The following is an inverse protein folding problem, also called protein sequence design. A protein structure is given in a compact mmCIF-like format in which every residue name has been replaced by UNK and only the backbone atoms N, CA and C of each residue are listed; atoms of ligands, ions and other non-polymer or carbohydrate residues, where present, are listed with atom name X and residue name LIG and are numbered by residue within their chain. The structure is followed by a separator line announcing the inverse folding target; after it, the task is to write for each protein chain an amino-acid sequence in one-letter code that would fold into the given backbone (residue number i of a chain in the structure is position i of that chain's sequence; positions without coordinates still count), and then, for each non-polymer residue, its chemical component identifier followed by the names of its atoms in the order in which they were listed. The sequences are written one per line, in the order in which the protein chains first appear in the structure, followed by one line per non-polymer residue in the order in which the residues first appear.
data_IF_760170934080
#
_entry.id   IF_760170934080
#
_cell.length_a   1.000
_cell.length_b   1.000
_cell.length_c   1.000
_cell.angle_alpha   90.00
_cell.angle_beta   90.00
_cell.angle_gamma   90.00
#
_symmetry.space_group_name_H-M   'P 1'
#
loop_
_entity.id
_entity.type
_entity.pdbx_description
1 polymer ?
#
# COMPACT_ATOMS: atom_id res chain seq x y z
N UNK A 1 -25.91 1.75 7.32
CA UNK A 1 -26.79 1.21 6.21
C UNK A 1 -28.00 1.86 5.94
N UNK A 2 -28.04 2.13 4.78
CA UNK A 2 -29.21 2.77 4.09
C UNK A 2 -30.08 2.27 4.12
N UNK A 3 -31.49 1.90 4.15
CA UNK A 3 -31.73 1.22 4.66
C UNK A 3 -32.82 0.70 3.19
N UNK A 4 -32.73 -0.66 2.87
CA UNK A 4 -32.86 -1.60 1.54
C UNK A 4 -34.14 -1.11 1.10
N UNK A 5 -35.01 -0.90 2.31
CA UNK A 5 -36.88 -0.74 2.36
C UNK A 5 -37.65 0.35 1.41
N UNK A 6 -36.43 0.98 1.09
CA UNK A 6 -36.93 2.65 0.46
C UNK A 6 -37.26 2.57 -0.99
N UNK A 7 -36.20 1.33 -1.57
CA UNK A 7 -36.47 1.67 -3.41
C UNK A 7 -37.62 0.75 -3.68
N UNK A 8 -38.71 1.55 -3.69
CA UNK A 8 -39.85 1.05 -4.11
C UNK A 8 -40.13 1.36 -5.94
N UNK A 9 -39.18 1.05 -6.75
CA UNK A 9 -39.43 1.38 -8.18
C UNK A 9 -38.02 0.47 -8.60
N UNK A 10 -38.99 -0.15 -9.95
CA UNK A 10 -38.44 -1.16 -10.54
C UNK A 10 -37.55 -0.39 -12.04
N UNK A 11 -37.47 0.88 -11.71
CA UNK A 11 -36.83 1.80 -12.10
C UNK A 11 -35.23 1.97 -12.46
N UNK A 12 -35.27 1.72 -14.05
CA UNK A 12 -33.14 1.84 -14.27
C UNK A 12 -32.23 2.60 -13.33
N UNK A 13 -31.66 2.47 -12.82
CA UNK A 13 -30.60 2.84 -11.91
C UNK A 13 -29.84 4.15 -13.07
N UNK A 14 -30.11 5.79 -12.39
CA UNK A 14 -29.30 6.15 -13.40
C UNK A 14 -27.45 6.77 -12.61
N UNK A 15 -26.45 6.43 -13.55
CA UNK A 15 -25.03 6.06 -13.31
C UNK A 15 -24.72 7.51 -12.72
N UNK A 16 -25.39 8.22 -12.79
CA UNK A 16 -25.44 10.28 -12.08
C UNK A 16 -25.44 10.01 -11.11
N UNK A 17 -26.55 8.90 -9.95
CA UNK A 17 -27.16 9.15 -8.67
C UNK A 17 -25.88 8.30 -8.19
N UNK A 18 -24.37 7.94 -8.69
CA UNK A 18 -23.64 7.34 -8.03
C UNK A 18 -22.67 7.91 -7.65
N UNK A 19 -22.26 7.76 -6.39
CA UNK A 19 -20.89 8.92 -5.94
C UNK A 19 -19.67 8.26 -5.38
N UNK A 20 -18.49 8.46 -4.90
CA UNK A 20 -17.35 7.88 -4.29
C UNK A 20 -18.14 7.57 -2.62
N UNK A 21 -18.68 9.02 -2.09
CA UNK A 21 -19.45 8.55 -1.38
C UNK A 21 -20.85 9.66 -1.17
N UNK A 22 -21.92 9.23 -0.44
CA UNK A 22 -23.23 9.88 -0.04
C UNK A 22 -23.51 9.53 -1.68
N UNK A 23 -23.59 8.80 -1.97
CA UNK A 23 -24.05 8.29 -3.47
C UNK A 23 -26.03 7.42 -3.41
N UNK A 24 -26.68 8.44 -4.11
CA UNK A 24 -28.44 8.02 -4.09
C UNK A 24 -28.51 6.86 -4.53
N UNK A 25 -28.02 6.02 -5.09
CA UNK A 25 -28.54 4.27 -5.82
C UNK A 25 -28.09 3.32 -4.24
N UNK A 26 -28.61 2.44 -4.91
CA UNK A 26 -28.72 1.24 -3.74
C UNK A 26 -27.25 0.71 -4.11
N UNK A 27 -26.47 0.46 -2.74
CA UNK A 27 -25.10 0.43 -2.57
C UNK A 27 -24.14 -1.27 -2.85
N UNK A 28 -25.60 -2.39 -3.31
CA UNK A 28 -25.76 -3.13 -3.89
C UNK A 28 -25.45 -3.33 -5.36
N UNK A 29 -25.62 -2.55 -5.60
CA UNK A 29 -25.98 -2.31 -7.48
C UNK A 29 -24.13 -1.66 -8.17
N UNK A 30 -23.89 -3.14 -8.78
CA UNK A 30 -22.74 -3.23 -9.45
C UNK A 30 -23.06 -2.32 -10.95
N UNK A 31 -24.11 -2.81 -11.61
CA UNK A 31 -23.93 -2.39 -13.15
C UNK A 31 -25.27 -1.46 -13.30
N UNK A 32 -25.46 -0.45 -13.45
CA UNK A 32 -24.62 0.19 -14.60
C UNK A 32 -23.44 0.80 -13.45
N UNK A 33 -21.79 0.65 -14.15
CA UNK A 33 -20.67 0.80 -13.87
C UNK A 33 -20.57 2.55 -14.32
N UNK A 34 -20.38 3.21 -13.03
CA UNK A 34 -19.59 5.09 -13.10
C UNK A 34 -18.17 4.98 -12.63
N UNK A 35 -17.68 4.30 -11.99
CA UNK A 35 -16.03 4.07 -12.11
C UNK A 35 -15.53 2.57 -12.73
N UNK A 36 -16.13 2.35 -13.95
CA UNK A 36 -15.14 1.44 -14.60
C UNK A 36 -13.83 0.78 -14.57
N UNK A 37 -12.98 2.44 -14.35
CA UNK A 37 -11.43 2.58 -13.55
C UNK A 37 -11.15 1.54 -12.58
N UNK A 38 -12.44 1.42 -11.05
CA UNK A 38 -12.36 0.74 -10.50
C UNK A 38 -12.48 -0.37 -11.11
N UNK A 39 -13.02 -1.09 -11.36
CA UNK A 39 -13.42 -2.60 -11.96
C UNK A 39 -12.00 -2.87 -12.28
N UNK A 40 -11.35 -1.82 -13.42
CA UNK A 40 -10.35 -2.29 -14.09
C UNK A 40 -9.09 -2.11 -13.57
N UNK A 41 -9.08 -1.74 -12.00
CA UNK A 41 -8.27 -2.29 -11.17
C UNK A 41 -7.89 -3.71 -10.00
N UNK A 42 -9.49 -3.56 -9.70
CA UNK A 42 -9.70 -4.89 -9.79
C UNK A 42 -9.05 -6.25 -10.70
N UNK A 43 -9.53 -6.20 -11.84
CA UNK A 43 -9.15 -6.90 -12.52
C UNK A 43 -7.59 -7.18 -12.46
N UNK A 44 -6.76 -5.86 -12.90
CA UNK A 44 -5.58 -6.20 -12.80
C UNK A 44 -4.72 -6.57 -11.20
N UNK A 45 -5.41 -5.89 -10.26
CA UNK A 45 -4.68 -7.10 -8.93
C UNK A 45 -4.70 -8.57 -9.22
N UNK A 46 -6.27 -9.27 -9.52
CA UNK A 46 -6.23 -10.13 -9.58
C UNK A 46 -5.13 -10.94 -10.79
N UNK A 47 -4.59 -10.38 -11.62
CA UNK A 47 -3.52 -10.93 -12.21
C UNK A 47 -2.04 -11.03 -11.57
N UNK A 48 -1.88 -10.23 -10.38
CA UNK A 48 -0.92 -10.67 -9.49
C UNK A 48 -1.19 -11.59 -8.22
N UNK A 49 -1.04 -12.75 -8.66
CA UNK A 49 -1.50 -13.74 -7.79
C UNK A 49 -0.28 -14.52 -7.26
N UNK A 50 0.18 -14.50 -5.80
CA UNK A 50 0.94 -14.96 -5.60
C UNK A 50 0.99 -15.68 -3.92
N UNK A 51 2.30 -16.24 -3.14
CA UNK A 51 2.21 -16.70 -1.99
C UNK A 51 3.62 -16.65 -1.40
N UNK A 52 4.00 -16.22 -0.29
CA UNK A 52 5.10 -16.29 0.53
C UNK A 52 5.91 -17.90 -0.12
N UNK A 53 5.37 -18.98 0.17
CA UNK A 53 5.69 -20.08 0.42
C UNK A 53 5.61 -20.70 -0.94
N UNK A 54 6.00 -20.30 -1.94
CA UNK A 54 6.41 -20.56 -2.89
C UNK A 54 8.03 -19.88 -3.57
N UNK A 55 8.29 -18.80 -2.30
CA UNK A 55 9.83 -18.59 -2.51
C UNK A 55 10.62 -19.02 -1.94
N UNK A 56 12.17 -19.09 -2.75
CA UNK A 56 13.11 -20.30 -1.78
C UNK A 56 13.73 -19.12 -0.63
N UNK A 57 13.86 -19.03 0.62
CA UNK A 57 14.51 -18.54 1.58
C UNK A 57 15.79 -18.87 2.16
N UNK A 58 16.01 -19.88 1.26
CA UNK A 58 17.67 -21.39 1.98
C UNK A 58 18.97 -20.11 1.71
N UNK A 59 19.03 -19.55 0.17
CA UNK A 59 20.04 -18.50 0.34
C UNK A 59 20.14 -17.31 1.13
N UNK A 60 18.59 -17.15 1.70
CA UNK A 60 18.34 -15.84 2.54
C UNK A 60 19.18 -16.19 3.90
N UNK A 61 19.01 -17.02 4.73
CA UNK A 61 19.27 -17.21 5.54
C UNK A 61 20.76 -17.41 6.04
N UNK A 62 21.60 -17.72 4.58
CA UNK A 62 22.52 -17.85 4.49
C UNK A 62 23.47 -16.88 4.74
N UNK A 63 23.06 -15.54 3.63
CA UNK A 63 23.25 -14.62 3.33
C UNK A 63 23.29 -13.59 4.80
N UNK A 64 21.88 -13.56 5.28
CA UNK A 64 21.75 -12.76 6.47
C UNK A 64 22.41 -13.71 7.67
N UNK A 65 23.15 -15.05 8.06
CA UNK A 65 24.14 -15.15 9.40
C UNK A 65 25.19 -15.04 8.57
N UNK A 66 26.03 -14.85 7.26
CA UNK A 66 27.33 -15.20 7.22
C UNK A 66 28.32 -14.14 6.25
N UNK A 67 27.08 -13.31 5.80
CA UNK A 67 27.57 -12.32 4.61
C UNK A 67 26.96 -10.69 5.14
N UNK A 68 26.12 -10.76 5.70
CA UNK A 68 25.84 -9.18 6.31
C UNK A 68 26.53 -8.55 7.48
N UNK A 69 26.48 -7.55 7.30
CA UNK A 69 27.42 -6.63 8.19
C UNK A 69 26.14 -6.57 9.17
N UNK A 70 26.76 -6.18 10.50
CA UNK A 70 25.88 -5.60 11.77
C UNK A 70 24.56 -4.56 11.76
N UNK A 71 25.42 -3.37 10.52
CA UNK A 71 24.80 -2.49 9.88
C UNK A 71 23.63 -3.08 9.32
N UNK A 72 23.88 -3.66 7.74
CA UNK A 72 22.62 -4.06 7.27
C UNK A 72 22.05 -5.18 7.48
N UNK A 73 22.42 -6.11 8.54
CA UNK A 73 21.33 -6.88 9.59
C UNK A 73 19.98 -5.54 10.49
N UNK A 74 20.67 -4.64 11.15
CA UNK A 74 20.01 -3.44 11.73
C UNK A 74 18.75 -2.70 10.22
N UNK A 75 19.42 -2.65 9.67
CA UNK A 75 18.74 -2.16 8.16
C UNK A 75 17.71 -2.98 7.86
N UNK A 76 17.90 -4.57 7.81
CA UNK A 76 16.87 -5.17 7.01
C UNK A 76 16.02 -5.72 8.32
N UNK A 77 16.26 -5.89 9.43
CA UNK A 77 15.39 -5.88 10.72
C UNK A 77 14.16 -5.00 11.20
N UNK A 78 14.82 -3.64 10.90
CA UNK A 78 14.27 -2.34 10.84
C UNK A 78 13.30 -2.02 9.78
N UNK A 79 13.38 -2.36 8.88
CA UNK A 79 12.50 -2.34 7.74
C UNK A 79 11.21 -3.17 8.21
N UNK A 80 11.71 -4.42 8.11
CA UNK A 80 10.67 -5.61 8.77
C UNK A 80 10.06 -4.67 9.91
N UNK A 81 10.48 -4.61 11.09
CA UNK A 81 9.92 -3.85 12.16
C UNK A 81 8.58 -3.11 11.86
N UNK A 82 8.74 -1.66 10.77
CA UNK A 82 7.98 -0.95 10.48
C UNK A 82 6.82 -1.26 9.75
N UNK A 83 7.07 -2.29 8.43
CA UNK A 83 6.27 -2.43 7.16
C UNK A 83 5.21 -3.85 8.62
N UNK A 84 5.62 -4.41 9.13
CA UNK A 84 4.62 -5.79 9.35
C UNK A 84 3.38 -4.95 10.67
N UNK A 85 4.04 -3.07 10.96
CA UNK A 85 2.95 -2.73 11.95
C UNK A 85 2.03 -1.90 10.45
N UNK A 86 2.88 -1.22 9.66
CA UNK A 86 2.39 -0.37 8.81
C UNK A 86 1.26 -1.13 8.08
N UNK A 87 1.50 -2.16 7.54
CA UNK A 87 0.55 -3.28 7.00
C UNK A 87 -0.72 -3.55 7.39
N UNK A 88 -0.50 -3.92 8.83
CA UNK A 88 -1.63 -3.73 9.56
C UNK A 88 -2.82 -2.60 9.58
N UNK A 89 -2.14 -1.20 9.59
CA UNK A 89 -2.57 0.16 9.85
C UNK A 89 -3.29 0.48 8.50
N UNK A 90 -2.96 -0.40 7.84
CA UNK A 90 -3.09 -0.24 6.09
C UNK A 90 -4.61 -0.90 5.99
N UNK A 91 -4.39 -2.45 6.29
CA UNK A 91 -5.52 -3.12 6.22
C UNK A 91 -6.59 -2.26 7.16
N UNK A 92 -6.29 -2.35 8.16
CA UNK A 92 -7.66 -1.85 9.21
C UNK A 92 -7.97 -0.63 8.84
N UNK A 93 -7.22 0.45 8.79
CA UNK A 93 -7.85 1.75 7.64
C UNK A 93 -9.15 1.22 6.41
N UNK A 94 -8.27 0.94 5.61
CA UNK A 94 -8.89 0.54 4.23
C UNK A 94 -10.86 -0.44 4.46
N UNK A 95 -10.60 -1.29 5.19
CA UNK A 95 -11.19 -2.31 5.66
C UNK A 95 -12.85 -1.79 6.81
N UNK A 96 -11.94 -0.82 7.56
CA UNK A 96 -12.59 -0.02 8.76
C UNK A 96 -13.21 1.32 8.93
N UNK A 97 -12.35 1.99 7.96
CA UNK A 97 -12.55 3.62 7.72
C UNK A 97 -12.97 3.38 6.18
N UNK A 98 -12.65 3.62 5.24
CA UNK A 98 -12.33 4.01 4.26
C UNK A 98 -13.82 3.19 3.34
N UNK A 99 -13.66 2.17 3.46
CA UNK A 99 -14.30 1.30 2.50
C UNK A 99 -15.87 1.15 2.95
N UNK A 100 -16.00 1.11 4.54
CA UNK A 100 -17.68 1.40 4.88
C UNK A 100 -17.80 2.75 4.47
N UNK A 101 -17.44 3.87 3.90
CA UNK A 101 -17.63 5.25 3.80
C UNK A 101 -18.10 5.28 2.52
N UNK A 102 -17.31 4.41 1.92
CA UNK A 102 -17.65 4.47 -0.18
C UNK A 102 -19.26 3.76 0.11
N UNK A 103 -19.71 4.66 -1.13
CA UNK A 103 -21.06 4.03 -1.39
C UNK A 103 -21.13 3.58 -3.12
N UNK A 104 -20.01 3.34 -3.60
CA UNK A 104 -19.59 2.52 -4.89
C UNK A 104 -19.03 1.61 -5.28
N UNK A 105 -19.82 0.21 -5.41
CA UNK A 105 -19.85 -0.84 -4.92
C UNK A 105 -18.27 -0.84 -5.72
N UNK A 106 -18.75 -0.73 -6.91
CA UNK A 106 -17.30 -0.48 -7.63
C UNK A 106 -15.63 -0.37 -7.19
N UNK A 107 -15.78 0.42 -6.34
CA UNK A 107 -15.14 0.68 -5.43
C UNK A 107 -14.03 -0.03 -3.94
N UNK A 108 -15.86 -0.39 -3.17
CA UNK A 108 -15.45 -1.41 -2.49
C UNK A 108 -14.92 -2.86 -2.81
N UNK A 109 -15.48 -3.58 -3.98
CA UNK A 109 -14.95 -4.42 -4.93
C UNK A 109 -12.92 -4.58 -4.78
N UNK A 110 -12.48 -3.49 -5.15
CA UNK A 110 -11.51 -3.47 -5.28
C UNK A 110 -10.70 -2.98 -4.04
N UNK A 111 -11.51 -2.31 -3.23
CA UNK A 111 -10.90 -2.38 -1.45
C UNK A 111 -10.86 -3.36 -1.01
N UNK A 112 -11.55 -4.35 -1.31
CA UNK A 112 -11.95 -5.39 -0.38
C UNK A 112 -10.65 -6.88 -1.19
N UNK A 113 -10.31 -6.49 -2.36
CA UNK A 113 -9.30 -6.64 -2.80
C UNK A 113 -7.56 -6.68 -1.93
N UNK A 114 -7.64 -4.84 -1.79
CA UNK A 114 -6.95 -4.28 -1.44
C UNK A 114 -6.48 -4.68 -0.20
N UNK A 115 -7.67 -5.07 0.91
CA UNK A 115 -7.03 -5.50 2.07
C UNK A 115 -6.90 -6.99 2.19
N UNK A 116 -7.59 -7.77 1.82
CA UNK A 116 -6.53 -9.17 0.62
C UNK A 116 -4.64 -9.26 0.69
N UNK A 117 -4.71 -7.84 -0.01
CA UNK A 117 -3.15 -8.14 -0.33
C UNK A 117 -2.66 -6.93 1.11
N UNK A 118 -2.75 -6.59 1.45
CA UNK A 118 -2.32 -6.05 3.16
C UNK A 118 -2.24 -6.68 4.03
N UNK A 119 -3.14 -7.99 3.99
CA UNK A 119 -3.16 -9.05 4.83
C UNK A 119 -1.66 -9.97 4.35
N UNK A 120 -1.77 -9.97 3.10
CA UNK A 120 -0.75 -11.09 2.31
C UNK A 120 0.95 -10.46 2.18
N UNK A 121 0.96 -9.34 2.51
CA UNK A 121 2.02 -7.85 3.08
C UNK A 121 2.65 -8.65 4.26
N UNK A 122 1.59 -8.51 5.44
CA UNK A 122 2.34 -8.83 6.48
C UNK A 122 2.45 -10.54 6.87
N UNK A 123 1.61 -11.50 6.17
CA UNK A 123 2.19 -12.93 5.84
C UNK A 123 3.04 -12.94 5.34
N UNK A 124 4.16 -12.15 4.62
CA UNK A 124 4.99 -11.87 3.99
C UNK A 124 6.31 -11.32 4.61
N UNK A 125 6.24 -11.00 5.28
CA UNK A 125 7.09 -10.21 6.37
C UNK A 125 7.42 -10.99 8.03
N UNK A 126 6.14 -11.86 8.11
CA UNK A 126 6.27 -12.92 8.95
C UNK A 126 7.04 -13.86 8.52
N UNK A 127 6.69 -14.91 7.41
CA UNK A 127 7.22 -15.57 6.40
C UNK A 127 9.04 -15.23 6.44
N UNK A 128 9.34 -13.86 6.33
CA UNK A 128 10.69 -13.36 6.39
C UNK A 128 11.35 -13.87 7.62
N UNK A 129 10.67 -13.02 8.94
CA UNK A 129 11.20 -13.27 9.64
C UNK A 129 11.41 -14.50 10.56
N UNK A 130 10.25 -15.64 9.98
CA UNK A 130 10.27 -16.67 10.73
C UNK A 130 11.74 -18.10 9.93
N UNK A 131 11.55 -17.53 8.59
CA UNK A 131 12.64 -18.26 7.46
C UNK A 131 14.20 -17.69 8.06
N UNK A 132 14.37 -16.47 8.62
CA UNK A 132 15.38 -16.00 9.23
C UNK A 132 16.17 -16.41 10.79
N UNK A 133 15.14 -17.35 11.27
CA UNK A 133 14.80 -17.45 12.49
C UNK A 133 15.18 -16.13 13.87
N UNK A 134 14.89 -15.01 13.25
CA UNK A 134 14.71 -13.89 13.92
C UNK A 134 13.83 -13.79 14.96
N UNK A 135 13.96 -13.24 16.06
CA UNK A 135 13.12 -12.99 17.47
C UNK A 135 11.95 -12.51 17.23
N UNK A 136 10.72 -13.08 16.76
CA UNK A 136 9.46 -12.42 16.46
C UNK A 136 8.86 -11.24 17.36
N UNK A 137 9.07 -11.46 18.83
CA UNK A 137 8.70 -10.92 20.00
C UNK A 137 9.73 -9.39 19.55
N UNK A 138 10.37 -9.20 19.41
CA UNK A 138 11.19 -8.45 19.18
C UNK A 138 11.45 -7.66 18.15
N UNK A 139 10.92 -8.14 17.14
CA UNK A 139 10.52 -7.58 15.71
C UNK A 139 9.65 -6.73 15.87
N UNK A 140 8.45 -7.35 15.97
CA UNK A 140 7.13 -7.33 16.21
C UNK A 140 6.40 -5.94 17.70
N UNK A 141 8.06 -5.92 18.56
CA UNK A 141 7.88 -4.65 19.60
C UNK A 141 8.61 -3.49 18.95
N UNK A 142 9.60 -3.64 18.33
CA UNK A 142 10.34 -2.19 17.60
C UNK A 142 9.06 -1.08 17.82
N UNK A 143 8.16 -1.47 17.11
CA UNK A 143 6.90 -0.18 17.11
C UNK A 143 6.97 0.72 18.37
N UNK A 144 6.84 -0.11 19.29
CA UNK A 144 7.00 1.14 20.86
C UNK A 144 8.45 1.18 21.48
N UNK A 145 9.13 0.37 21.35
CA UNK A 145 10.82 0.48 21.84
C UNK A 145 11.52 1.22 20.75
N UNK A 146 11.41 1.33 19.25
CA UNK A 146 12.18 2.41 18.60
C UNK A 146 11.42 3.76 18.81
N UNK A 147 11.93 4.98 18.51
CA UNK A 147 11.43 5.92 18.94
C UNK A 147 10.61 6.49 17.51
N UNK A 148 11.92 5.96 16.37
CA UNK A 148 12.31 6.57 14.89
C UNK A 148 10.52 5.83 14.15
N UNK A 149 10.81 4.43 14.25
CA UNK A 149 9.71 3.76 14.24
C UNK A 149 8.28 4.17 14.38
N UNK A 150 8.15 4.25 15.85
CA UNK A 150 7.05 4.92 16.42
C UNK A 150 6.49 6.28 15.90
N UNK A 151 7.52 7.19 15.76
CA UNK A 151 7.53 8.72 15.31
C UNK A 151 6.55 8.34 13.98
N UNK A 152 6.43 7.57 12.91
CA UNK A 152 5.86 7.26 11.66
C UNK A 152 4.28 6.72 11.77
N UNK A 153 4.39 5.41 13.01
CA UNK A 153 3.27 5.04 13.39
C UNK A 153 2.27 6.08 13.75
N UNK A 154 2.91 6.66 14.83
CA UNK A 154 1.49 8.02 15.65
C UNK A 154 1.38 8.67 14.64
N UNK A 155 2.17 9.37 13.38
CA UNK A 155 1.78 10.11 12.19
C UNK A 155 -0.17 9.24 11.86
N UNK A 156 1.06 8.31 11.14
CA UNK A 156 -0.04 7.82 10.73
C UNK A 156 -1.39 7.53 11.60
N UNK A 157 -1.45 6.89 13.10
CA UNK A 157 -2.72 6.89 13.74
C UNK A 157 -3.25 8.23 13.93
N UNK A 158 -2.78 9.52 14.17
CA UNK A 158 -3.10 10.91 14.29
C UNK A 158 -3.98 11.03 13.14
N UNK A 159 -3.38 10.54 12.12
CA UNK A 159 -4.42 11.00 11.16
C UNK A 159 -5.12 10.12 10.54
N UNK A 160 -5.11 8.59 10.71
CA UNK A 160 -5.99 7.89 10.17
C UNK A 160 -7.46 7.56 11.27
N UNK A 161 -7.18 7.47 12.57
CA UNK A 161 -8.13 7.32 13.05
C UNK A 161 -9.31 8.69 13.20
N UNK A 162 -9.03 9.64 12.51
CA UNK A 162 -9.86 10.70 12.27
C UNK A 162 -10.96 10.53 11.58
N UNK A 163 -11.24 9.56 10.86
CA UNK A 163 -11.79 8.93 9.76
C UNK A 163 -12.67 7.46 10.40
N UNK A 164 -11.46 6.83 11.54
CA UNK A 164 -12.35 5.64 12.03
C UNK A 164 -13.09 5.11 13.47
N UNK A 165 -14.40 6.26 12.54
CA UNK A 165 -15.25 6.40 13.44
C UNK A 165 -16.23 5.51 12.99
N UNK A 166 -17.47 4.81 13.09
CA UNK A 166 -18.04 4.62 12.64
C UNK A 166 -19.61 5.29 12.46
N UNK A 167 -19.50 6.34 13.18
CA UNK A 167 -20.56 6.94 13.50
C UNK A 167 -20.35 8.21 12.62
N UNK A 168 -19.21 8.31 11.85
CA UNK A 168 -18.68 9.37 11.18
C UNK A 168 -19.60 9.85 9.82
N UNK A 169 -20.86 11.04 10.00
CA UNK A 169 -21.47 11.19 9.07
C UNK A 169 -21.25 12.03 8.09
N UNK A 170 -21.49 11.43 6.77
CA UNK A 170 -20.63 12.04 6.07
C UNK A 170 -21.54 13.08 4.62
N UNK A 171 -22.78 13.03 5.18
CA UNK A 171 -23.72 14.60 4.87
C UNK A 171 -23.07 15.40 5.00
N UNK A 172 -22.51 15.55 6.93
CA UNK A 172 -22.38 16.69 6.99
C UNK A 172 -20.78 17.26 6.26
N UNK A 173 -20.98 18.63 5.89
CA UNK A 173 -19.29 18.99 4.88
C UNK A 173 -18.44 18.80 6.01
N UNK A 174 -18.41 19.04 6.79
CA UNK A 174 -17.19 19.14 7.52
C UNK A 174 -16.14 18.18 7.88
N UNK A 175 -17.03 16.77 8.21
CA UNK A 175 -17.17 15.59 8.23
C UNK A 175 -16.20 15.03 6.73
N UNK A 176 -17.05 15.48 5.51
CA UNK A 176 -16.67 15.40 4.21
C UNK A 176 -14.90 15.39 4.16
N UNK A 177 -14.98 17.18 4.35
CA UNK A 177 -13.29 17.43 4.32
C UNK A 177 -12.59 16.70 4.74
N UNK A 178 -12.73 16.59 6.12
CA UNK A 178 -12.33 15.49 7.50
C UNK A 178 -11.63 14.16 6.42
N UNK A 179 -12.59 13.54 5.74
CA UNK A 179 -12.58 12.49 5.35
C UNK A 179 -11.57 12.57 3.89
N UNK A 180 -11.65 13.81 3.57
CA UNK A 180 -10.59 14.07 2.06
C UNK A 180 -9.10 14.18 2.54
N UNK A 181 -8.96 15.44 3.76
CA UNK A 181 -7.94 15.16 4.80
C UNK A 181 -7.02 13.91 4.53
N UNK A 182 -7.91 13.20 5.11
CA UNK A 182 -7.61 11.93 5.81
C UNK A 182 -6.82 10.33 4.75
N UNK A 183 -7.85 10.96 3.51
CA UNK A 183 -7.22 10.30 2.80
C UNK A 183 -6.23 10.75 1.88
N UNK A 184 -6.06 12.02 1.65
CA UNK A 184 -4.96 12.88 1.11
C UNK A 184 -3.60 12.24 1.68
N UNK A 185 -3.91 12.07 3.08
CA UNK A 185 -2.50 11.46 3.67
C UNK A 185 -2.35 10.20 3.61
N UNK A 186 -3.26 9.25 3.62
CA UNK A 186 -3.13 7.86 3.12
C UNK A 186 -2.80 7.38 1.77
N UNK A 187 -3.25 8.26 0.90
CA UNK A 187 -3.05 7.83 -0.72
C UNK A 187 -1.47 8.42 -1.13
N UNK A 188 -1.51 9.93 -0.84
CA UNK A 188 -0.30 10.47 -1.35
C UNK A 188 1.16 10.03 -0.14
N UNK A 189 1.01 9.95 0.93
CA UNK A 189 1.67 9.85 1.65
C UNK A 189 2.09 8.60 2.68
N UNK A 190 1.18 7.53 3.04
CA UNK A 190 1.44 6.60 3.72
C UNK A 190 1.63 5.27 2.63
N UNK A 191 1.05 5.09 1.46
CA UNK A 191 0.64 3.93 0.70
C UNK A 191 1.86 4.59 -0.74
N UNK A 192 1.39 5.87 -0.75
CA UNK A 192 2.53 6.73 -2.38
C UNK A 192 3.15 6.81 -2.32
N UNK A 193 4.35 7.14 -0.65
CA UNK A 193 5.34 7.46 -0.43
C UNK A 193 6.07 6.45 0.42
N UNK A 194 5.25 6.50 1.76
CA UNK A 194 6.27 5.95 2.91
C UNK A 194 6.41 4.51 2.32
N UNK A 195 5.41 3.85 1.76
CA UNK A 195 5.66 2.11 1.01
C UNK A 195 6.60 1.79 -0.21
N UNK A 196 6.33 2.74 -0.86
CA UNK A 196 7.01 3.04 -2.41
C UNK A 196 8.55 3.36 -1.99
N UNK A 197 9.05 4.12 -1.38
CA UNK A 197 10.33 4.11 -0.87
C UNK A 197 10.54 3.63 0.04
N UNK A 198 9.87 2.70 1.18
CA UNK A 198 10.28 1.82 1.89
C UNK A 198 10.95 0.46 1.97
N UNK A 199 10.68 0.23 0.13
CA UNK A 199 11.14 -1.02 0.12
C UNK A 199 12.85 -0.40 -0.62
N UNK A 200 12.85 0.35 -0.85
CA UNK A 200 14.70 0.96 -0.92
C UNK A 200 15.52 -0.15 -0.66
N UNK A 201 15.66 -0.31 1.20
CA UNK A 201 16.74 -0.67 1.49
C UNK A 201 17.12 -2.49 0.94
N UNK A 202 15.88 -3.10 0.87
CA UNK A 202 15.55 -4.77 0.57
C UNK A 202 16.46 -4.58 -1.11
N UNK A 203 16.13 -3.84 -1.64
CA UNK A 203 16.73 -3.56 -3.08
C UNK A 203 18.01 -3.39 -3.08
N UNK A 204 18.39 -2.29 -1.90
CA UNK A 204 19.62 -2.32 -2.44
C UNK A 204 20.79 -3.44 -2.03
N UNK A 205 20.64 -4.21 -1.08
CA UNK A 205 20.57 -5.59 -0.72
C UNK A 205 20.72 -6.73 -1.90
N UNK A 206 19.21 -6.29 -2.52
CA UNK A 206 19.34 -7.03 -3.69
C UNK A 206 20.26 -7.20 -4.98
N UNK A 207 20.70 -5.95 -4.88
CA UNK A 207 21.56 -5.24 -6.00
C UNK A 207 22.92 -5.56 -5.17
N UNK A 208 23.63 -5.72 -4.37
CA UNK A 208 24.75 -6.33 -3.97
C UNK A 208 24.78 -8.08 -4.41
N UNK A 209 23.32 -8.68 -5.39
CA UNK A 209 23.06 -10.28 -4.85
C UNK A 209 22.79 -11.30 -3.57
N UNK A 210 22.40 -9.96 -2.84
CA UNK A 210 22.29 -10.63 -0.92
C UNK A 210 20.69 -10.66 -1.16
N UNK A 211 19.96 -11.32 -0.22
CA UNK A 211 18.98 -11.73 0.33
C UNK A 211 17.58 -11.55 -1.18
N UNK A 212 17.74 -12.47 -1.73
CA UNK A 212 16.91 -12.21 -3.01
C UNK A 212 16.16 -13.09 -3.02
N UNK A 213 15.57 -13.64 -1.90
CA UNK A 213 14.17 -14.29 -1.82
C UNK A 213 13.15 -13.32 -0.94
N UNK A 214 13.87 -12.69 -0.13
CA UNK A 214 12.97 -11.11 0.65
C UNK A 214 12.93 -10.63 -0.78
N UNK A 215 13.88 -9.89 -1.52
CA UNK A 215 13.37 -9.05 -2.32
C UNK A 215 12.35 -9.45 -3.30
N UNK A 216 12.02 -10.69 -3.84
CA UNK A 216 11.70 -11.03 -4.79
C UNK A 216 10.13 -11.27 -4.60
N UNK A 217 10.08 -11.44 -3.08
CA UNK A 217 8.63 -10.68 -2.25
C UNK A 217 7.94 -9.88 -2.48
N UNK A 218 8.96 -8.68 -1.98
CA UNK A 218 8.81 -7.39 -2.35
C UNK A 218 9.25 -6.90 -3.43
N UNK A 219 9.11 -7.68 -4.85
CA UNK A 219 9.04 -7.02 -6.15
C UNK A 219 7.86 -7.46 -6.12
N UNK A 220 6.80 -8.78 -5.80
CA UNK A 220 4.93 -8.84 -6.02
C UNK A 220 4.68 -7.74 -4.98
N UNK A 221 5.00 -7.60 -4.12
CA UNK A 221 4.27 -6.37 -2.94
C UNK A 221 4.64 -5.34 -3.67
N UNK A 222 5.08 -4.95 -4.05
CA UNK A 222 5.98 -3.33 -5.46
C UNK A 222 4.98 -3.28 -6.39
N UNK A 223 4.46 -4.40 -6.91
CA UNK A 223 3.35 -4.47 -8.00
C UNK A 223 1.92 -3.75 -7.21
N UNK A 224 1.63 -4.49 -6.40
CA UNK A 224 0.29 -4.42 -5.51
C UNK A 224 -0.09 -2.65 -5.03
N UNK A 225 1.12 -2.54 -4.28
CA UNK A 225 1.34 -0.88 -4.12
C UNK A 225 1.48 0.16 -4.92
N UNK A 226 1.93 -0.15 -5.90
CA UNK A 226 2.12 0.52 -7.03
C UNK A 226 0.51 0.57 -7.53
N UNK A 227 -0.74 -0.42 -7.59
CA UNK A 227 -1.76 -0.23 -7.94
C UNK A 227 -2.49 -0.04 -6.48
N UNK A 228 -2.13 0.00 -5.23
CA UNK A 228 -2.70 0.23 -3.86
C UNK A 228 -2.76 2.27 -4.14
N UNK A 229 -1.26 2.75 -4.49
CA UNK A 229 -0.69 4.18 -4.49
C UNK A 229 -1.32 4.70 -5.71
N UNK A 230 -1.68 4.38 -7.22
CA UNK A 230 -2.31 4.27 -8.28
C UNK A 230 -4.41 4.73 -8.14
N UNK A 231 -4.42 3.72 -7.43
CA UNK A 231 -5.71 3.67 -7.26
C UNK A 231 -6.50 4.98 -5.94
N UNK A 232 -5.49 4.93 -5.25
CA UNK A 232 -6.31 6.02 -4.24
C UNK A 232 -5.93 7.05 -4.45
N UNK A 233 -4.94 7.84 -4.90
CA UNK A 233 -4.72 8.71 -6.02
C UNK A 233 -5.93 9.19 -7.29
N UNK A 234 -6.38 8.24 -8.02
CA UNK A 234 -7.58 8.21 -8.77
C UNK A 234 -9.06 8.58 -7.56
N UNK A 235 -9.24 8.04 -6.40
CA UNK A 235 -10.37 8.13 -5.59
C UNK A 235 -10.34 9.07 -5.06
N UNK A 236 -8.70 9.90 -4.71
CA UNK A 236 -8.82 11.27 -4.06
C UNK A 236 -9.14 12.14 -5.33
N UNK A 237 -8.74 12.27 -6.46
CA UNK A 237 -8.87 13.42 -7.55
C UNK A 237 -10.34 12.68 -7.98
N UNK A 238 -11.25 11.97 -7.69
CA UNK A 238 -12.34 12.15 -7.98
C UNK A 238 -13.17 12.56 -6.93
N UNK A 239 -13.08 12.36 -5.39
CA UNK A 239 -13.82 12.74 -4.66
C UNK A 239 -13.29 14.81 -4.51
N UNK A 240 -12.35 15.02 -4.88
CA UNK A 240 -12.66 16.36 -4.47
C UNK A 240 -13.08 17.30 -5.87
N UNK A 241 -12.91 16.27 -6.51
CA UNK A 241 -14.19 16.86 -7.73
C UNK A 241 -15.48 16.66 -7.69
N UNK A 242 -16.10 15.72 -6.94
CA UNK A 242 -17.65 15.21 -6.94
C UNK A 242 -17.79 16.19 -5.53
N UNK A 243 -17.15 16.38 -4.37
CA UNK A 243 -17.43 17.23 -3.52
C UNK A 243 -16.92 19.08 -3.79
N UNK A 244 -16.14 19.27 -5.06
CA UNK A 244 -16.16 20.74 -4.76
C UNK A 244 -15.41 20.74 -3.56
N UNK A 245 -14.33 20.36 -3.54
CA UNK A 245 -13.13 20.69 -2.00
C UNK A 245 -12.04 20.19 -2.48
N UNK A 246 -11.10 21.16 -2.78
CA UNK A 246 -9.40 20.81 -2.69
C UNK A 246 -9.09 21.20 -0.86
N UNK A 247 -8.20 20.62 -0.52
CA UNK A 247 -7.74 20.90 0.44
C UNK A 247 -6.62 22.44 0.54
N UNK A 248 -6.91 23.00 1.00
CA UNK A 248 -5.86 24.23 1.42
C UNK A 248 -4.30 23.53 1.19
N UNK A 249 -3.29 24.63 0.26
CA UNK A 249 -1.92 24.18 0.01
C UNK A 249 -1.45 24.08 1.21
N UNK A 250 -1.71 24.66 2.65
CA UNK A 250 -0.89 24.71 4.26
C UNK A 250 -0.84 23.77 5.03
N UNK A 251 -2.32 22.87 4.29
CA UNK A 251 -2.09 21.82 4.78
C UNK A 251 -1.71 20.73 4.62
N UNK A 252 -1.30 20.66 3.06
CA UNK A 252 -0.49 19.81 2.29
C UNK A 252 1.18 20.43 2.47
N UNK A 253 1.43 21.44 2.90
CA UNK A 253 2.59 21.77 3.15
C UNK A 253 3.42 20.99 4.67
N UNK A 254 2.16 21.61 5.71
CA UNK A 254 2.50 21.35 6.84
C UNK A 254 2.53 19.29 6.79
N UNK A 255 2.05 18.53 6.56
CA UNK A 255 1.38 17.25 5.93
C UNK A 255 3.00 16.60 5.34
N UNK A 256 3.37 17.36 4.71
CA UNK A 256 4.72 16.98 3.86
C UNK A 256 6.13 17.57 5.02
N UNK A 257 5.70 18.46 5.50
CA UNK A 257 6.98 18.96 6.37
C UNK A 257 7.09 17.68 7.89
N UNK A 258 5.90 17.37 8.34
CA UNK A 258 5.74 16.64 9.16
C UNK A 258 6.15 15.18 8.58
N UNK A 259 5.74 14.79 7.58
CA UNK A 259 6.10 13.54 7.00
C UNK A 259 7.86 13.04 6.52
N UNK A 260 8.29 14.58 6.08
CA UNK A 260 9.67 14.05 5.48
C UNK A 260 10.44 14.09 6.81
N UNK A 261 10.51 15.05 8.43
CA UNK A 261 11.11 14.44 9.28
C UNK A 261 10.98 13.32 9.78
N UNK A 262 9.93 12.74 9.74
CA UNK A 262 9.91 11.55 10.07
C UNK A 262 10.23 10.08 9.06
N UNK A 263 10.43 10.77 8.05
CA UNK A 263 11.15 9.79 6.94
C UNK A 263 12.84 9.98 7.45
N UNK A 264 13.26 11.17 7.60
CA UNK A 264 14.53 11.19 7.91
C UNK A 264 14.77 10.71 9.19
N UNK A 265 14.15 11.30 9.99
CA UNK A 265 14.66 10.31 11.36
C UNK A 265 14.54 8.86 11.56
N UNK A 266 13.98 8.14 10.74
CA UNK A 266 13.31 6.71 10.57
C UNK A 266 14.68 6.07 9.75
N UNK A 267 15.49 7.09 8.40
CA UNK A 267 16.07 6.77 8.03
C UNK A 267 17.25 6.72 8.23
N UNK A 268 17.72 7.87 9.24
CA UNK A 268 19.32 8.03 10.05
C UNK A 268 19.39 6.66 10.86
N UNK A 269 18.27 6.71 11.14
CA UNK A 269 18.08 5.32 12.00
C UNK A 269 18.85 3.75 12.16
N UNK A 270 17.95 3.36 10.53
CA UNK A 270 18.21 2.39 9.71
C UNK A 270 19.82 2.50 8.88
N UNK A 271 19.91 3.78 8.77
CA UNK A 271 20.86 3.96 7.76
C UNK A 271 22.30 4.91 8.86
N UNK A 272 22.67 4.66 9.83
CA UNK A 272 23.57 5.80 10.86
C UNK A 272 25.28 5.36 9.77
N UNK A 273 25.43 4.69 9.29
CA UNK A 273 26.54 4.55 8.05
C UNK A 273 26.18 3.85 6.92
N UNK A 274 26.70 4.37 5.97
CA UNK A 274 25.69 4.27 4.52
C UNK A 274 26.51 2.64 3.69
N UNK A 275 25.34 2.06 3.44
CA UNK A 275 25.77 0.62 2.86
C UNK A 275 26.51 0.91 1.82
N UNK A 276 26.94 -0.73 0.79
CA UNK A 276 27.51 0.00 0.16
C UNK A 276 26.56 0.31 -1.70
N UNK A 277 26.57 1.70 -2.23
CA UNK A 277 25.55 2.24 -3.30
C UNK A 277 24.06 2.47 -2.36
N UNK A 278 24.33 2.73 -1.13
CA UNK A 278 22.78 3.63 -0.48
C UNK A 278 23.46 3.89 0.57
N UNK A 279 22.79 5.27 0.89
CA UNK A 279 22.74 6.10 1.85
C UNK A 279 21.35 6.59 2.02
N UNK A 280 21.26 7.57 3.68
CA UNK A 280 20.23 8.39 3.93
C UNK A 280 20.01 9.10 3.23
N UNK A 281 20.99 9.92 2.73
CA UNK A 281 20.60 11.41 1.84
C UNK A 281 20.35 10.84 0.15
N UNK A 282 20.65 9.38 -0.37
CA UNK A 282 19.84 9.08 -1.37
C UNK A 282 18.28 8.80 -1.20
N UNK A 283 18.21 8.38 0.08
CA UNK A 283 16.82 7.84 0.57
C UNK A 283 15.98 8.96 0.55
N UNK A 284 16.21 9.89 1.43
CA UNK A 284 15.61 11.21 1.46
C UNK A 284 15.65 11.96 -0.20
N UNK A 285 15.77 12.05 -0.66
CA UNK A 285 16.08 12.89 -2.05
C UNK A 285 15.14 12.02 -3.23
N UNK A 286 14.73 10.80 -2.89
CA UNK A 286 13.90 9.69 -3.70
C UNK A 286 12.77 9.67 -3.03
N UNK A 287 12.59 10.14 -1.38
CA UNK A 287 11.58 10.27 -0.86
C UNK A 287 10.68 11.96 -1.52
N UNK A 288 11.71 13.21 -1.65
CA UNK A 288 10.89 14.16 -1.87
C UNK A 288 10.43 13.86 -3.73
N UNK A 289 11.41 13.04 -4.48
CA UNK A 289 11.11 13.24 -5.43
C UNK A 289 10.04 12.25 -5.78
N UNK A 290 9.06 11.55 -5.03
CA UNK A 290 8.28 10.60 -5.30
C UNK A 290 7.18 11.39 -4.30
N UNK A 291 7.13 12.34 -3.25
CA UNK A 291 6.02 13.01 -2.74
C UNK A 291 5.63 14.08 -4.48
N UNK A 292 6.70 14.42 -4.85
CA UNK A 292 6.43 15.70 -6.10
C UNK A 292 5.69 14.75 -7.05
N UNK A 293 5.80 13.48 -7.33
CA UNK A 293 5.03 12.94 -8.16
C UNK A 293 3.93 12.76 -7.73
N UNK A 294 3.33 12.58 -6.50
CA UNK A 294 2.40 12.40 -5.91
C UNK A 294 1.20 13.90 -6.23
N UNK A 295 2.43 14.82 -5.90
CA UNK A 295 1.69 16.35 -6.20
C UNK A 295 1.09 16.64 -7.33
N UNK A 296 1.89 16.00 -8.60
CA UNK A 296 1.57 16.08 -10.05
C UNK A 296 0.54 15.31 -10.13
N UNK A 297 0.34 13.98 -9.66
CA UNK A 297 -0.82 13.15 -10.15
C UNK A 297 -2.36 13.75 -9.76
N UNK A 298 -2.03 14.79 -8.71
CA UNK A 298 -3.50 15.65 -7.97
C UNK A 298 -3.73 16.77 -8.56
N UNK A 299 -2.31 17.50 -9.40
CA UNK A 299 -2.00 18.70 -9.41
C UNK A 299 -2.02 19.49 -8.29
N UNK A 300 -1.18 19.72 -7.46
CA UNK A 300 -0.74 20.64 -6.66
C UNK A 300 0.28 21.19 -6.93
N UNK A 301 0.89 22.21 -6.26
CA UNK A 301 2.30 23.12 -6.49
C UNK A 301 3.31 21.87 -5.76
N UNK A 302 4.44 21.25 -6.41
CA UNK A 302 5.55 20.63 -5.77
C UNK A 302 6.07 21.27 -4.68
N UNK A 303 6.64 20.59 -3.28
CA UNK A 303 7.20 21.15 -2.16
C UNK A 303 8.75 20.97 -2.64
N UNK A 304 9.24 20.42 -2.96
CA UNK A 304 10.68 19.77 -3.28
C UNK A 304 11.17 20.29 -4.93
N UNK A 305 11.16 21.52 -5.21
CA UNK A 305 11.56 21.95 -6.87
C UNK A 305 12.93 21.40 -7.35
N UNK A 306 14.00 21.16 -6.46
CA UNK A 306 14.87 20.84 -6.97
C UNK A 306 15.41 19.19 -6.86
N UNK A 307 14.22 18.45 -6.47
CA UNK A 307 14.12 16.73 -5.65
C UNK A 307 14.40 15.74 -6.81
N UNK A 308 15.54 15.33 -7.38
CA UNK A 308 15.92 14.04 -8.49
C UNK A 308 15.29 12.72 -8.45
N UNK A 309 15.02 11.88 -9.05
CA UNK A 309 15.03 10.89 -9.48
C UNK A 309 16.29 10.03 -8.89
N UNK A 310 16.98 9.95 -7.85
CA UNK A 310 18.65 9.44 -7.62
C UNK A 310 18.20 8.36 -7.57
N UNK A 311 17.36 7.15 -7.10
CA UNK A 311 17.41 5.93 -7.32
C UNK A 311 16.37 5.10 -8.42
N UNK A 312 16.58 5.27 -9.49
CA UNK A 312 16.55 4.98 -10.83
C UNK A 312 16.17 3.33 -10.82
N UNK A 313 17.09 2.53 -9.82
CA UNK A 313 16.54 1.40 -10.23
C UNK A 313 15.35 0.98 -9.27
N UNK A 314 14.74 1.39 -8.35
CA UNK A 314 13.46 1.39 -7.69
C UNK A 314 12.33 1.50 -8.78
N UNK A 315 12.72 2.16 -9.83
CA UNK A 315 11.35 1.69 -11.02
C UNK A 315 11.80 0.94 -11.97
N UNK A 316 12.80 0.47 -11.89
CA UNK A 316 13.38 -0.63 -12.57
C UNK A 316 12.59 -2.49 -11.94
N UNK A 317 12.50 -2.18 -10.45
CA UNK A 317 11.09 -3.16 -10.14
C UNK A 317 10.15 -3.54 -10.24
N UNK A 318 9.72 -2.26 -10.45
CA UNK A 318 8.48 -1.80 -10.82
C UNK A 318 7.81 -2.28 -12.21
N UNK A 319 8.85 -1.69 -13.27
CA UNK A 319 8.38 -2.02 -14.87
C UNK A 319 9.36 -3.35 -14.80
N UNK A 320 9.61 -4.95 -13.96
CA UNK A 320 10.16 -5.55 -14.58
C UNK A 320 9.19 -6.15 -15.12
N UNK A 321 9.58 -6.77 -16.64
CA UNK A 321 8.30 -7.12 -17.32
C UNK A 321 7.93 -8.47 -16.65
N UNK A 322 7.07 -8.94 -17.21
CA UNK A 322 6.43 -10.22 -16.93
C UNK A 322 6.89 -11.20 -17.64
N UNK A 323 8.88 -11.27 -17.70
CA UNK A 323 9.37 -12.41 -17.78
C UNK A 323 9.25 -13.85 -17.52
N UNK A 324 8.99 -13.59 -16.16
CA UNK A 324 8.57 -14.66 -15.43
C UNK A 324 7.42 -14.92 -15.35
N UNK A 325 6.71 -15.53 -16.52
CA UNK A 325 5.51 -15.68 -16.49
C UNK A 325 5.35 -17.06 -15.89
N UNK A 326 4.46 -17.18 -14.50
CA UNK A 326 4.32 -18.32 -13.49
C UNK A 326 3.84 -19.13 -14.27
N UNK A 327 3.06 -19.08 -15.56
CA UNK A 327 2.92 -20.18 -16.88
C UNK A 327 4.37 -21.20 -17.32
N UNK A 328 5.70 -20.65 -17.34
CA UNK A 328 6.42 -21.57 -17.46
C UNK A 328 7.10 -22.69 -16.87
N UNK A 329 7.17 -22.56 -15.53
CA UNK A 329 6.75 -23.95 -14.51
C UNK A 329 5.73 -24.14 -14.61
N UNK A 330 5.44 -25.21 -15.43
CA UNK A 330 3.86 -25.88 -16.00
C UNK A 330 4.10 -26.52 -14.11
N UNK A 331 3.09 -25.77 -13.91
CA UNK A 331 2.73 -26.93 -12.41
C UNK A 331 1.78 -27.65 -13.43
N UNK A 332 2.39 -28.96 -13.88
CA UNK A 332 1.85 -30.05 -14.27
C UNK A 332 0.77 -31.15 -13.36
N UNK A 333 0.27 -30.50 -12.64
CA UNK A 333 -0.61 -31.42 -11.64
C UNK A 333 -1.93 -30.52 -10.83
N UNK A 334 -2.39 -29.93 -12.02
CA UNK A 334 -3.97 -29.34 -11.87
C UNK A 334 -4.48 -30.22 -12.74
N UNK A 335 -4.92 -31.57 -11.99
CA UNK A 335 -6.04 -32.11 -12.36
C UNK A 335 -7.14 -31.23 -12.77
N UNK A 336 -7.36 -31.28 -14.46
CA UNK A 336 -9.21 -30.76 -14.42
C UNK A 336 -9.90 -31.74 -13.96
N UNK A 337 -11.23 -31.19 -13.47
CA UNK A 337 -12.14 -32.24 -13.21
C UNK A 337 -12.82 -33.30 -14.14
N UNK A 338 -12.29 -33.02 -15.12
CA UNK A 338 -12.53 -33.99 -15.86
C UNK A 338 -12.17 -35.61 -15.96
N UNK A 339 -10.97 -35.50 -15.04
CA UNK A 339 -10.04 -36.65 -14.94
C UNK A 339 -10.97 -37.71 -13.48
N UNK A 340 -12.30 -36.80 -13.29
CA UNK A 340 -12.94 -37.05 -11.47
C UNK A 340 -13.98 -38.35 -12.23
N UNK A 341 -13.41 -39.78 -12.58
CA UNK A 341 -14.34 -40.35 -12.97
C UNK A 341 -15.37 -40.64 -11.39
N UNK A 342 -16.15 -40.15 -11.36
CA UNK A 342 -17.74 -40.26 -10.55
C UNK A 342 -18.31 -41.37 -10.71
N UNK A 343 -17.38 -42.93 -9.74
CA UNK A 343 -18.24 -44.39 -9.88
C UNK A 343 -19.82 -44.04 -10.28
N UNK A 344 -20.69 -44.44 -10.67
CA UNK A 344 -21.84 -44.75 -10.65
C UNK A 344 -22.46 -46.09 -9.58
N UNK A 345 -22.51 -45.87 -8.61
CA UNK A 345 -22.95 -46.47 -7.71
C UNK A 345 -24.15 -46.26 -6.96
#
# INVERSE_FOLDING_TARGET
MQNISNFTSLDSINVNDKRVINGKTDINQLAPFKYEWAWEFFLKANNNHWTPNEINMSNDLADYTTKLTPAEKHLYENVLAYLTTADILAMRNIGLAVMEKMSAPELQIYQARQVYEESLHTWTYQHCIESLNLDQREIYNRYRTVPEIFGKIKISNKRLNKILKSDLDLTNKENVKQFILSYAFFAMIFEGAWFYNGFTPIFALQRRGLMKGTAEQFQYIMRDETLHATFGIKVLTTLMQEENYTPPYEYFEYMFEECLKAETDYINYLLPEPILGYNAEMHIEQYKYIVNRRCRQIGIAEPYADAENVITWLDEQVNLKKEKNFFESRVTEYKTNADLDWGDD
#
